data_IF_756236758583
#
_entry.id   IF_756236758583
#
_cell.length_a   1.000
_cell.length_b   1.000
_cell.length_c   1.000
_cell.angle_alpha   90.00
_cell.angle_beta   90.00
_cell.angle_gamma   90.00
#
_symmetry.space_group_name_H-M   'P 1'
#
loop_
_entity.id
_entity.type
_entity.pdbx_description
1 polymer ?
#
# COMPACT_ATOMS: atom_id res chain seq x y z
N UNK A 1 -15.85 38.94 26.93
CA UNK A 1 -15.70 38.83 26.77
C UNK A 1 -15.28 38.53 26.52
N UNK A 2 -15.30 38.27 26.44
CA UNK A 2 -14.94 37.64 25.67
C UNK A 2 -14.64 37.07 25.25
N UNK A 3 -14.26 36.69 25.54
CA UNK A 3 -14.37 36.39 25.04
C UNK A 3 -14.46 35.26 23.89
N UNK A 4 -14.12 35.82 24.15
CA UNK A 4 -14.17 34.79 24.21
C UNK A 4 -13.94 34.71 23.10
N UNK A 5 -14.23 34.24 23.29
CA UNK A 5 -13.74 33.81 22.90
C UNK A 5 -13.71 33.02 21.94
N UNK A 6 -13.52 33.49 21.81
CA UNK A 6 -13.02 32.92 21.45
C UNK A 6 -13.05 31.82 21.26
N UNK A 7 -12.81 32.13 21.06
CA UNK A 7 -12.70 31.16 20.53
C UNK A 7 -12.43 30.76 19.94
N UNK A 8 -12.14 30.53 19.69
CA UNK A 8 -12.08 29.55 19.23
C UNK A 8 -12.10 28.74 18.36
N UNK A 9 -12.02 28.92 18.93
CA UNK A 9 -12.12 28.24 18.35
C UNK A 9 -11.92 27.71 17.74
N UNK A 10 -11.84 27.78 18.19
CA UNK A 10 -11.69 27.44 17.78
C UNK A 10 -11.49 26.94 17.25
N UNK A 11 -11.30 27.07 17.18
CA UNK A 11 -11.33 25.87 16.73
C UNK A 11 -11.11 25.62 16.35
N UNK A 12 -11.33 25.32 16.35
CA UNK A 12 -10.84 24.35 15.68
C UNK A 12 -10.75 24.51 15.42
N UNK A 13 -10.69 24.15 15.28
CA UNK A 13 -11.03 23.71 15.35
C UNK A 13 -10.53 23.76 14.52
N UNK A 14 -10.57 23.34 14.60
CA UNK A 14 -10.63 22.67 14.29
C UNK A 14 -9.87 22.80 14.03
N UNK A 15 -9.64 22.19 13.35
CA UNK A 15 -9.48 21.75 13.43
C UNK A 15 -9.03 21.26 12.53
N UNK A 16 -9.11 20.72 12.44
CA UNK A 16 -8.97 20.11 11.73
C UNK A 16 -8.97 19.57 11.29
N UNK A 17 -8.69 19.15 11.25
CA UNK A 17 -8.53 19.03 10.67
C UNK A 17 -8.01 18.32 10.14
N UNK A 18 -8.57 18.23 9.66
CA UNK A 18 -8.50 17.41 8.95
C UNK A 18 -7.48 16.61 8.75
N UNK A 19 -7.59 16.35 8.49
CA UNK A 19 -6.89 15.83 8.02
C UNK A 19 -6.81 15.06 7.62
N UNK A 20 -6.57 15.25 7.50
CA UNK A 20 -6.55 14.94 6.54
C UNK A 20 -6.36 14.06 6.16
N UNK A 21 -6.18 14.29 5.67
CA UNK A 21 -6.36 13.63 5.08
C UNK A 21 -5.47 12.21 4.94
N UNK A 22 -6.12 11.93 5.62
CA UNK A 22 -5.45 10.49 6.43
C UNK A 22 -6.06 9.65 5.02
N UNK A 23 -6.20 9.90 4.21
CA UNK A 23 -6.29 8.70 3.06
C UNK A 23 -5.01 7.69 2.79
N UNK A 24 -5.17 7.13 2.75
CA UNK A 24 -3.73 6.67 2.55
C UNK A 24 -3.83 6.78 1.27
N UNK A 25 -1.91 7.01 0.82
CA UNK A 25 -1.90 7.45 -0.10
C UNK A 25 -1.43 5.40 -1.40
N UNK A 26 -1.68 5.86 -2.43
CA UNK A 26 -2.06 4.17 -3.13
C UNK A 26 -0.63 4.15 -3.42
N UNK A 27 -0.11 2.81 -3.55
CA UNK A 27 0.90 2.29 -4.00
C UNK A 27 0.59 2.44 -5.61
N UNK A 28 1.23 2.22 -6.40
CA UNK A 28 1.34 2.23 -7.87
C UNK A 28 1.62 0.56 -8.37
N UNK A 29 0.72 0.22 -9.12
CA UNK A 29 1.21 -0.92 -9.92
C UNK A 29 1.46 -1.25 -11.32
N UNK A 30 2.14 -1.87 -12.21
CA UNK A 30 2.47 -1.67 -13.45
C UNK A 30 1.32 -2.10 -14.57
N UNK A 31 0.19 -3.00 -13.54
CA UNK A 31 -0.59 -3.61 -14.50
C UNK A 31 -1.79 -3.64 -13.57
N UNK A 32 -2.99 -3.43 -13.75
CA UNK A 32 -4.20 -3.81 -12.88
C UNK A 32 -5.53 -4.38 -13.28
N UNK A 33 -5.61 -5.52 -13.82
CA UNK A 33 -5.23 -6.77 -13.62
C UNK A 33 -4.11 -7.45 -14.36
N UNK A 34 -3.44 -7.88 -13.62
CA UNK A 34 -2.11 -8.83 -13.48
C UNK A 34 -2.31 -9.43 -14.88
N UNK A 35 -1.93 -9.61 -16.10
CA UNK A 35 -1.98 -11.01 -16.84
C UNK A 35 -1.32 -11.22 -17.01
N UNK A 36 0.02 -10.94 -17.00
CA UNK A 36 1.30 -11.55 -17.41
C UNK A 36 1.88 -12.17 -15.85
N UNK A 37 3.43 -12.44 -15.98
CA UNK A 37 3.82 -13.23 -15.12
C UNK A 37 4.33 -12.39 -13.65
N UNK A 38 4.30 -11.14 -13.65
CA UNK A 38 4.93 -10.72 -12.71
C UNK A 38 4.37 -8.88 -12.82
N UNK A 39 4.47 -8.13 -11.70
CA UNK A 39 4.14 -7.33 -11.68
C UNK A 39 5.10 -6.16 -10.88
N UNK A 40 5.03 -5.27 -11.64
CA UNK A 40 5.51 -4.20 -10.41
C UNK A 40 5.21 -2.92 -9.71
N UNK A 41 5.42 -3.15 -8.37
CA UNK A 41 4.97 -2.54 -7.32
C UNK A 41 6.18 -1.31 -6.40
N UNK A 42 5.00 -0.25 -6.79
CA UNK A 42 6.03 0.82 -6.35
C UNK A 42 5.60 2.39 -5.80
N UNK A 43 6.29 2.91 -5.06
CA UNK A 43 6.17 3.84 -3.82
C UNK A 43 6.81 5.00 -3.56
N UNK A 44 6.25 6.09 -3.39
CA UNK A 44 7.41 7.19 -3.50
C UNK A 44 8.46 7.11 -2.89
N UNK A 45 9.98 7.50 -3.13
CA UNK A 45 10.57 7.05 -2.62
C UNK A 45 11.19 7.66 -1.26
N UNK A 46 11.66 7.03 0.07
CA UNK A 46 12.22 7.24 1.18
C UNK A 46 12.99 6.81 1.55
N UNK A 47 13.36 7.50 3.09
CA UNK A 47 14.54 7.05 3.42
C UNK A 47 15.19 6.15 4.11
N UNK A 48 14.14 5.12 4.70
CA UNK A 48 13.88 3.78 4.60
C UNK A 48 13.81 2.73 4.26
N UNK A 49 14.18 1.68 4.89
CA UNK A 49 14.01 0.07 4.64
C UNK A 49 12.59 -0.26 4.00
N UNK A 50 11.63 -0.63 3.53
CA UNK A 50 10.36 -0.73 2.82
C UNK A 50 10.06 -2.28 3.17
N UNK A 51 8.98 -2.35 3.79
CA UNK A 51 8.31 -3.90 4.15
C UNK A 51 7.12 -3.88 3.28
N UNK A 52 7.09 -4.77 1.95
CA UNK A 52 5.97 -5.18 1.58
C UNK A 52 5.51 -6.06 2.20
N UNK A 53 4.12 -6.41 1.99
CA UNK A 53 3.52 -7.48 1.97
C UNK A 53 2.57 -7.54 1.19
N UNK A 54 1.93 -9.14 1.16
CA UNK A 54 0.63 -9.15 0.39
C UNK A 54 -0.30 -10.29 0.48
N UNK A 55 -1.24 -9.64 0.36
CA UNK A 55 -2.35 -10.50 1.67
C UNK A 55 -4.10 -10.78 0.64
N UNK A 56 -4.51 -12.08 1.14
CA UNK A 56 -5.68 -11.90 0.06
C UNK A 56 -6.43 -11.17 0.87
N UNK A 57 -7.56 -11.46 0.25
CA UNK A 57 -8.78 -10.29 0.78
C UNK A 57 -9.72 -10.21 1.74
N UNK A 58 -9.22 -11.59 2.06
CA UNK A 58 -9.88 -11.91 3.81
C UNK A 58 -8.49 -11.62 4.52
N UNK A 59 -7.58 -11.21 4.49
CA UNK A 59 -6.66 -11.10 5.48
C UNK A 59 -5.25 -11.99 5.50
N UNK A 60 -5.10 -12.73 4.55
CA UNK A 60 -4.19 -13.96 4.60
C UNK A 60 -3.20 -13.29 4.50
N UNK A 61 -2.02 -13.32 4.85
CA UNK A 61 -0.49 -12.55 4.27
C UNK A 61 -0.28 -13.98 3.64
N UNK A 62 0.38 -13.72 2.22
CA UNK A 62 0.86 -14.68 1.10
C UNK A 62 2.01 -14.49 0.90
N UNK A 63 2.74 -13.61 1.46
CA UNK A 63 4.25 -13.00 0.80
C UNK A 63 4.56 -11.84 1.70
N UNK A 64 5.99 -11.45 1.67
CA UNK A 64 6.29 -10.25 2.65
C UNK A 64 8.26 -10.32 2.13
N UNK A 65 8.38 -8.90 2.33
CA UNK A 65 10.20 -9.07 1.65
C UNK A 65 9.86 -7.67 2.26
N UNK A 66 11.47 -7.24 2.22
CA UNK A 66 12.20 -5.88 2.83
C UNK A 66 12.85 -5.56 1.37
N UNK A 67 12.91 -4.05 1.40
CA UNK A 67 13.56 -3.56 0.28
C UNK A 67 13.88 -2.36 1.18
N UNK A 68 15.61 -2.76 0.77
CA UNK A 68 16.43 -1.61 1.69
C UNK A 68 16.25 -0.50 0.88
N UNK A 69 16.63 0.82 1.52
CA UNK A 69 16.56 2.10 1.64
C UNK A 69 17.56 2.01 0.13
N UNK A 70 17.37 3.07 -1.13
CA UNK A 70 16.44 4.28 -1.09
C UNK A 70 15.54 2.84 -2.38
N UNK A 71 15.52 2.01 -2.26
CA UNK A 71 14.30 1.15 -3.42
C UNK A 71 13.28 1.58 -3.37
N UNK A 72 12.09 1.55 -4.25
CA UNK A 72 10.99 1.80 -4.15
C UNK A 72 10.21 1.79 -4.91
N UNK A 73 11.11 0.09 -5.77
CA UNK A 73 10.04 -0.64 -6.42
C UNK A 73 10.40 -2.16 -6.16
N UNK A 74 9.54 -2.80 -6.60
CA UNK A 74 9.24 -4.46 -6.37
C UNK A 74 8.93 -4.91 -7.33
N UNK A 75 9.49 -6.05 -7.80
CA UNK A 75 9.11 -7.14 -8.58
C UNK A 75 8.66 -8.16 -8.08
N UNK A 76 7.01 -8.38 -7.89
CA UNK A 76 6.60 -9.39 -7.48
C UNK A 76 6.34 -10.73 -8.57
N UNK A 77 6.51 -11.57 -8.65
CA UNK A 77 6.05 -13.13 -9.68
C UNK A 77 5.31 -13.63 -9.41
N UNK A 78 4.59 -13.02 -8.34
CA UNK A 78 3.17 -13.74 -7.92
C UNK A 78 3.36 -15.17 -7.68
N UNK A 79 4.42 -15.19 -6.61
CA UNK A 79 4.28 -15.94 -5.71
C UNK A 79 3.90 -16.26 -4.72
N UNK A 80 3.97 -17.47 -3.97
CA UNK A 80 3.54 -17.41 -2.66
C UNK A 80 4.78 -17.69 -1.89
N UNK A 81 5.30 -16.67 -0.48
CA UNK A 81 6.03 -16.94 0.00
C UNK A 81 7.86 -16.93 -0.58
N UNK A 82 7.89 -16.45 -1.49
CA UNK A 82 9.25 -17.00 -2.05
C UNK A 82 9.48 -18.12 -2.74
N UNK A 83 8.43 -19.14 -3.15
CA UNK A 83 8.16 -20.32 -3.65
C UNK A 83 8.22 -20.47 -5.27
N UNK A 84 7.83 -21.30 -5.41
CA UNK A 84 7.43 -21.63 -7.08
C UNK A 84 5.66 -21.13 -6.88
N UNK A 85 5.13 -21.34 -6.30
CA UNK A 85 3.81 -21.66 -6.50
C UNK A 85 2.82 -20.58 -6.74
N UNK A 86 2.91 -20.31 -7.64
CA UNK A 86 1.85 -19.24 -8.20
C UNK A 86 0.28 -18.80 -7.24
N UNK A 87 0.08 -17.53 -7.07
CA UNK A 87 -1.46 -17.55 -6.70
C UNK A 87 -2.04 -17.57 -7.53
N UNK A 88 -3.71 -17.99 -6.94
CA UNK A 88 -4.40 -18.30 -8.07
C UNK A 88 -4.89 -16.58 -8.31
N UNK A 89 -5.90 -16.69 -9.77
CA UNK A 89 -6.67 -15.49 -10.12
C UNK A 89 -7.65 -14.97 -8.94
N UNK A 90 -7.52 -13.71 -8.97
CA UNK A 90 -8.35 -13.19 -7.80
C UNK A 90 -7.89 -11.71 -7.55
N UNK A 91 -8.82 -11.39 -6.03
CA UNK A 91 -8.10 -10.36 -5.77
C UNK A 91 -7.16 -10.16 -4.37
N UNK A 92 -6.04 -8.98 -4.48
CA UNK A 92 -5.24 -9.16 -3.48
C UNK A 92 -5.02 -7.90 -2.71
N UNK A 93 -4.16 -7.69 -1.54
CA UNK A 93 -3.96 -6.50 -1.20
C UNK A 93 -2.79 -6.57 -1.34
N UNK A 94 -2.06 -4.95 -1.54
CA UNK A 94 -0.71 -4.64 -1.57
C UNK A 94 -0.28 -3.64 -0.49
N UNK A 95 0.14 -4.00 0.36
CA UNK A 95 0.73 -3.00 1.65
C UNK A 95 2.16 -2.86 1.42
N UNK A 96 3.18 -1.35 1.65
CA UNK A 96 3.99 -0.82 1.52
C UNK A 96 4.57 -0.48 2.64
N UNK A 97 5.00 -0.60 3.57
CA UNK A 97 5.43 0.55 4.83
C UNK A 97 6.87 1.00 4.76
N UNK A 98 6.63 2.06 5.03
CA UNK A 98 8.39 2.67 4.65
C UNK A 98 8.02 3.96 5.75
N UNK A 99 8.81 3.90 7.08
CA UNK A 99 9.29 5.40 7.60
C UNK A 99 7.68 5.61 8.54
N UNK A 100 6.95 4.61 8.74
CA UNK A 100 5.31 4.89 9.12
C UNK A 100 4.70 5.36 8.53
N UNK A 101 4.77 5.34 6.88
CA UNK A 101 3.95 5.51 6.00
C UNK A 101 3.31 4.32 5.22
N UNK A 102 1.98 4.45 5.46
CA UNK A 102 1.50 3.21 4.86
C UNK A 102 0.85 3.45 3.42
N UNK A 103 1.27 2.67 2.27
CA UNK A 103 0.48 2.73 1.20
C UNK A 103 -0.22 1.07 0.92
N UNK A 104 -1.12 1.36 0.24
CA UNK A 104 -1.71 0.16 -0.07
C UNK A 104 -2.13 0.01 -1.79
N UNK A 105 -2.45 -1.32 -2.21
CA UNK A 105 -3.20 -1.02 -3.55
C UNK A 105 -3.71 -2.34 -3.27
N UNK A 106 -5.35 -2.25 -3.71
CA UNK A 106 -5.95 -3.56 -4.40
C UNK A 106 -5.34 -3.78 -5.98
N UNK A 107 -5.12 -5.28 -5.88
CA UNK A 107 -4.50 -5.87 -7.16
C UNK A 107 -5.77 -7.03 -7.39
N UNK A 108 -5.89 -6.89 -8.91
CA UNK A 108 -6.26 -8.08 -9.19
C UNK A 108 -5.14 -8.67 -10.19
N UNK A 109 -5.49 -10.18 -10.43
CA UNK A 109 -4.50 -11.23 -10.72
C UNK A 109 -5.74 -12.26 -11.47
N UNK A 110 -5.63 -11.72 -13.35
CA UNK A 110 -6.33 -12.49 -14.28
C UNK A 110 -5.53 -12.80 -15.15
N UNK A 111 -4.70 -14.03 -14.55
CA UNK A 111 -3.77 -14.31 -15.64
C UNK A 111 -5.06 -15.75 -16.38
N UNK A 112 -4.76 -15.49 -17.70
CA UNK A 112 -5.42 -16.65 -18.86
C UNK A 112 -4.74 -17.70 -18.50
N UNK A 113 -5.92 -18.85 -18.77
CA UNK A 113 -5.66 -20.35 -18.38
C UNK A 113 -4.29 -20.64 -19.20
N UNK A 114 -3.67 -22.24 -19.06
CA UNK A 114 -2.65 -22.20 -19.93
C UNK A 114 -3.40 -22.93 -21.20
#
# INVERSE_FOLDING_TARGET
>A
MARGATGLLALLLLGAPAVPAQSPVAADVSENPVRGDSVVISWPAGTGAARLSVFTFTGERLHQTTIPAPGNEYVWDLTLGGGTRRVVNGAYIVVVEVNGQRYRRRLFVARPSP
#
